data_IF_970576364550
#
_entry.id   IF_970576364550
#
_cell.length_a   1.000
_cell.length_b   1.000
_cell.length_c   1.000
_cell.angle_alpha   90.00
_cell.angle_beta   90.00
_cell.angle_gamma   90.00
#
_symmetry.space_group_name_H-M   'P 1'
#
loop_
_entity.id
_entity.type
_entity.pdbx_description
1 polymer ?
#
# COMPACT_ATOMS: atom_id res chain seq x y z
N UNK A 1 21.44 -11.10 8.89
CA UNK A 1 19.93 -10.90 8.11
C UNK A 1 19.73 -9.87 8.81
N UNK A 2 18.36 -9.82 8.15
CA UNK A 2 17.14 -8.63 8.50
C UNK A 2 16.31 -9.32 8.35
N UNK A 3 15.20 -9.22 9.06
CA UNK A 3 13.85 -9.54 9.06
C UNK A 3 13.19 -8.44 8.95
N UNK A 4 12.41 -7.93 7.67
CA UNK A 4 11.14 -6.46 8.05
C UNK A 4 9.75 -6.90 7.91
N UNK A 5 9.02 -6.93 8.74
CA UNK A 5 7.88 -6.53 8.61
C UNK A 5 7.16 -5.18 8.75
N UNK A 6 5.67 -5.35 7.69
CA UNK A 6 4.87 -4.99 7.23
C UNK A 6 4.24 -4.17 8.75
N UNK A 7 3.35 -3.26 9.41
CA UNK A 7 2.88 -3.40 10.55
C UNK A 7 1.53 -2.42 9.83
N UNK A 8 0.14 -2.71 9.84
CA UNK A 8 -1.19 -2.11 9.97
C UNK A 8 -1.45 -1.88 11.39
N UNK A 9 -2.00 -0.89 11.92
CA UNK A 9 -2.87 -0.44 12.53
C UNK A 9 -2.57 0.90 13.46
N UNK A 10 -1.50 1.56 12.51
CA UNK A 10 -1.58 3.22 12.92
C UNK A 10 -2.51 4.24 11.80
N UNK A 11 -3.93 3.90 12.34
CA UNK A 11 -4.98 4.37 12.26
C UNK A 11 -5.51 6.29 12.27
N UNK A 12 -4.16 6.34 11.86
CA UNK A 12 -4.15 8.21 11.49
C UNK A 12 -4.55 8.55 9.93
N UNK A 13 -5.33 9.07 9.53
CA UNK A 13 -5.57 9.49 8.52
C UNK A 13 -4.25 10.98 7.76
N UNK A 14 -4.09 10.92 7.50
CA UNK A 14 -3.49 12.53 6.34
C UNK A 14 -4.29 13.19 5.79
N UNK A 15 -4.35 15.12 6.31
CA UNK A 15 -5.51 15.54 6.11
C UNK A 15 -4.43 16.32 4.59
N UNK A 16 -3.40 16.22 4.70
CA UNK A 16 -2.43 16.81 3.94
C UNK A 16 -1.20 16.47 3.74
N UNK A 17 -0.28 17.69 2.35
CA UNK A 17 1.09 16.57 2.85
C UNK A 17 2.06 17.04 3.87
N UNK A 18 1.77 17.85 4.60
CA UNK A 18 2.66 18.37 5.63
C UNK A 18 2.34 17.41 6.73
N UNK A 19 1.13 17.02 7.41
CA UNK A 19 1.02 15.48 7.90
C UNK A 19 2.02 14.44 7.71
N UNK A 20 1.74 14.02 6.06
CA UNK A 20 2.28 13.11 5.18
C UNK A 20 4.23 13.04 5.74
N UNK A 21 4.53 14.38 5.94
CA UNK A 21 6.17 14.94 5.62
C UNK A 21 6.51 14.58 7.18
N UNK A 22 5.62 15.04 8.18
CA UNK A 22 6.01 14.79 9.41
C UNK A 22 5.68 13.61 10.14
N UNK A 23 4.63 12.90 9.47
CA UNK A 23 4.95 11.46 9.91
C UNK A 23 6.12 10.51 9.06
N UNK A 24 6.59 10.87 7.74
CA UNK A 24 7.91 10.43 7.37
C UNK A 24 8.99 10.38 8.44
N UNK A 25 8.96 11.89 8.28
CA UNK A 25 10.38 12.10 9.83
C UNK A 25 10.36 11.77 10.59
N UNK A 26 9.24 11.18 11.26
CA UNK A 26 8.91 10.60 12.55
C UNK A 26 9.67 9.17 12.42
N UNK A 27 9.82 8.65 14.26
CA UNK A 27 10.34 7.79 14.16
C UNK A 27 9.10 6.19 14.27
N UNK A 28 8.23 6.75 13.48
CA UNK A 28 6.93 6.18 13.45
C UNK A 28 5.98 5.99 15.38
N UNK A 29 5.25 5.16 15.27
CA UNK A 29 4.50 4.70 16.51
C UNK A 29 5.01 4.32 17.33
N UNK A 30 6.13 3.88 18.54
CA UNK A 30 6.79 3.88 19.28
C UNK A 30 5.78 2.16 20.59
N UNK A 31 4.79 2.71 20.60
CA UNK A 31 3.63 1.57 21.08
C UNK A 31 3.64 0.28 20.22
N UNK A 32 3.46 0.69 19.29
CA UNK A 32 2.62 -0.22 17.67
C UNK A 32 4.42 -0.84 17.42
N UNK A 33 5.48 -0.60 17.55
CA UNK A 33 6.92 -0.93 17.28
C UNK A 33 7.09 -1.78 18.47
N UNK A 34 7.10 -1.41 19.51
CA UNK A 34 7.26 -2.48 20.65
C UNK A 34 6.26 -3.74 21.07
N UNK A 35 4.93 -3.51 20.49
CA UNK A 35 4.58 -4.48 20.32
C UNK A 35 4.48 -5.15 19.44
N UNK A 36 5.12 -5.02 18.31
CA UNK A 36 5.48 -5.82 17.16
C UNK A 36 6.80 -6.53 17.61
N UNK A 37 7.76 -6.09 17.75
CA UNK A 37 8.55 -6.46 18.36
C UNK A 37 8.44 -8.16 19.49
N UNK A 38 7.36 -7.54 20.23
CA UNK A 38 7.41 -8.68 21.25
C UNK A 38 6.20 -10.18 20.56
N UNK A 39 5.39 -9.76 19.49
CA UNK A 39 4.78 -10.79 18.83
C UNK A 39 6.02 -11.27 17.80
N UNK A 40 6.69 -10.41 17.41
CA UNK A 40 8.08 -11.22 16.99
C UNK A 40 8.52 -12.72 17.41
N UNK A 41 9.05 -12.12 18.99
CA UNK A 41 9.53 -12.67 19.58
C UNK A 41 8.85 -14.17 20.47
N UNK A 42 7.47 -13.84 20.59
CA UNK A 42 6.89 -14.88 21.03
C UNK A 42 6.56 -16.15 19.45
N UNK A 43 6.58 -15.08 18.52
CA UNK A 43 6.43 -16.16 17.48
C UNK A 43 7.33 -17.25 17.06
N UNK A 44 8.50 -16.69 17.42
CA UNK A 44 9.92 -17.13 16.43
C UNK A 44 10.65 -17.20 18.07
N UNK A 45 10.54 -17.94 18.72
CA UNK A 45 11.63 -18.20 20.13
C UNK A 45 12.74 -18.30 20.07
N UNK A 46 13.49 -18.00 20.41
CA UNK A 46 14.74 -17.97 20.07
C UNK A 46 15.61 -16.92 19.26
N UNK A 47 14.72 -16.42 18.24
CA UNK A 47 15.52 -15.53 17.63
C UNK A 47 16.05 -14.27 18.51
N UNK A 48 17.90 -14.26 17.61
CA UNK A 48 18.58 -13.32 18.60
C UNK A 48 18.53 -12.46 16.98
N UNK A 49 18.99 -10.42 17.71
CA UNK A 49 19.15 -9.76 16.96
C UNK A 49 19.93 -8.92 17.68
N UNK A 50 20.19 -7.84 17.01
CA UNK A 50 21.45 -6.65 17.63
C UNK A 50 20.13 -5.51 17.84
N UNK A 51 19.26 -5.32 17.22
CA UNK A 51 18.42 -3.59 16.92
C UNK A 51 17.83 -4.11 16.46
N UNK A 52 16.58 -3.53 16.90
CA UNK A 52 15.44 -3.20 15.90
C UNK A 52 15.25 -1.44 15.34
N UNK A 53 14.83 -1.32 13.90
CA UNK A 53 14.43 -0.31 13.12
C UNK A 53 13.34 -0.12 12.58
N UNK A 54 12.54 1.09 12.62
CA UNK A 54 11.50 1.33 12.32
C UNK A 54 11.78 2.45 11.35
N UNK A 55 10.56 2.41 9.95
CA UNK A 55 10.34 3.22 9.00
C UNK A 55 8.93 3.21 8.93
N UNK A 56 8.44 4.53 8.47
CA UNK A 56 6.80 4.80 8.77
C UNK A 56 7.00 4.98 6.93
N UNK A 57 5.74 4.48 7.01
CA UNK A 57 4.89 4.37 5.44
C UNK A 57 3.31 4.98 5.41
N UNK A 58 3.14 5.00 4.03
CA UNK A 58 1.36 5.31 3.75
C UNK A 58 1.30 4.86 2.68
N UNK A 59 -0.47 5.04 2.67
CA UNK A 59 -1.10 3.72 2.10
C UNK A 59 -2.08 5.02 1.52
N UNK A 60 -3.04 4.48 0.58
CA UNK A 60 -4.19 5.01 -0.18
C UNK A 60 -5.41 4.51 -0.10
N UNK A 61 -6.35 3.98 0.59
CA UNK A 61 -7.53 3.57 0.27
C UNK A 61 -8.99 4.17 -0.40
N UNK A 62 -9.11 3.55 -1.31
CA UNK A 62 -10.52 3.38 -2.47
C UNK A 62 -11.49 3.10 -1.26
N UNK A 63 -13.14 3.57 -1.95
CA UNK A 63 -14.22 3.25 -1.23
C UNK A 63 -14.48 2.10 -1.13
N UNK A 64 -14.10 1.54 -2.39
CA UNK A 64 -14.47 -0.27 -2.93
C UNK A 64 -13.23 -0.84 -2.46
N UNK A 65 -12.65 -0.92 -2.18
CA UNK A 65 -11.72 -1.42 -1.50
C UNK A 65 -10.67 -2.46 -2.61
N UNK A 66 -10.40 -1.81 -3.68
CA UNK A 66 -9.90 -2.61 -4.94
C UNK A 66 -9.03 -1.30 -5.06
N UNK A 67 -7.86 -1.32 -5.73
CA UNK A 67 -6.79 -0.53 -6.20
C UNK A 67 -7.63 -0.02 -7.67
N UNK A 68 -7.90 1.02 -8.16
CA UNK A 68 -7.66 2.12 -9.37
C UNK A 68 -6.85 1.50 -10.42
N UNK A 69 -7.40 0.94 -11.33
CA UNK A 69 -6.91 0.59 -12.94
C UNK A 69 -7.64 1.09 -13.63
N UNK A 70 -7.48 2.16 -14.42
CA UNK A 70 -8.02 2.89 -15.26
C UNK A 70 -7.34 3.39 -16.80
N UNK A 71 -8.08 3.67 -17.42
CA UNK A 71 -7.87 4.21 -18.54
C UNK A 71 -8.49 5.65 -18.59
N UNK A 72 -8.13 7.04 -17.87
CA UNK A 72 -8.95 8.14 -17.77
C UNK A 72 -9.33 9.10 -19.26
N UNK A 73 -8.29 8.50 -20.06
CA UNK A 73 -8.08 8.96 -21.54
C UNK A 73 -7.37 8.55 -22.53
N UNK A 74 -6.89 8.36 -23.53
CA UNK A 74 -6.47 7.69 -24.46
C UNK A 74 -4.61 8.31 -24.08
N UNK A 75 -4.08 9.18 -23.26
CA UNK A 75 -3.06 9.54 -22.98
C UNK A 75 -2.86 9.51 -21.62
N UNK A 76 -3.84 8.87 -20.41
CA UNK A 76 -3.33 8.63 -19.49
C UNK A 76 -4.27 7.15 -18.63
N UNK A 77 -3.62 6.87 -17.98
CA UNK A 77 -3.69 5.33 -17.50
C UNK A 77 -3.53 5.72 -16.39
N UNK A 78 -4.01 5.23 -14.89
CA UNK A 78 -4.60 5.22 -13.60
C UNK A 78 -3.98 3.81 -13.26
N UNK A 79 -3.13 3.18 -12.17
CA UNK A 79 -3.05 1.99 -11.12
C UNK A 79 -2.46 2.75 -10.18
N UNK A 80 -3.39 3.38 -9.13
CA UNK A 80 -3.36 3.67 -7.99
C UNK A 80 -4.15 3.15 -6.98
N UNK A 81 -3.81 3.67 -5.59
CA UNK A 81 -4.66 3.50 -4.56
C UNK A 81 -4.40 1.63 -3.97
N UNK A 82 -3.17 0.96 -3.35
CA UNK A 82 -3.24 0.12 -3.22
C UNK A 82 -4.19 -0.80 -2.44
N UNK A 83 -4.73 0.20 -1.14
CA UNK A 83 -5.56 0.02 -0.43
C UNK A 83 -4.59 -0.80 0.60
N UNK A 84 -3.32 -0.53 0.90
CA UNK A 84 -2.27 -1.49 1.85
C UNK A 84 -1.70 -2.54 1.61
N UNK A 85 -2.60 -3.15 0.52
CA UNK A 85 -2.02 -4.33 0.65
C UNK A 85 -1.44 -4.83 -1.29
N UNK A 86 -1.25 -3.55 -1.99
CA UNK A 86 -1.11 -3.32 -3.60
C UNK A 86 0.38 -4.89 -3.73
N UNK A 87 1.02 -4.46 -3.02
CA UNK A 87 2.75 -4.97 -2.56
C UNK A 87 2.75 -7.18 -3.20
N UNK A 88 1.64 -7.77 -2.95
CA UNK A 88 1.40 -8.95 -3.45
C UNK A 88 0.87 -9.01 -4.50
N UNK A 89 0.14 -7.92 -5.37
CA UNK A 89 -0.33 -7.61 -6.15
C UNK A 89 0.43 -7.07 -7.62
N UNK A 90 1.27 -6.55 -7.14
CA UNK A 90 1.65 -5.40 -7.94
C UNK A 90 2.15 -5.81 -9.47
N UNK A 91 2.85 -6.82 -9.48
CA UNK A 91 2.79 -7.60 -11.08
C UNK A 91 1.75 -7.79 -12.03
N UNK A 92 0.85 -7.96 -11.45
CA UNK A 92 -0.57 -8.26 -11.98
C UNK A 92 -1.55 -6.80 -12.39
N UNK A 93 -1.07 -5.65 -11.10
CA UNK A 93 -1.81 -4.73 -11.43
C UNK A 93 -0.96 -3.75 -12.70
N UNK A 94 0.04 -3.89 -12.28
CA UNK A 94 1.19 -3.52 -13.57
C UNK A 94 0.80 -4.29 -14.49
N UNK A 95 0.81 -5.30 -15.04
CA UNK A 95 0.49 -5.85 -16.25
C UNK A 95 -0.50 -5.32 -17.19
N UNK A 96 -1.90 -5.46 -16.01
CA UNK A 96 -3.45 -4.96 -17.05
C UNK A 96 -3.28 -3.53 -17.22
N UNK A 97 -2.69 -2.73 -16.32
CA UNK A 97 -2.01 -1.00 -16.76
C UNK A 97 -1.58 -0.74 -17.46
N UNK A 98 -0.34 -1.63 -17.92
CA UNK A 98 0.13 -1.24 -19.12
C UNK A 98 -0.30 -1.88 -20.31
N UNK A 99 -1.28 -2.86 -20.30
CA UNK A 99 -1.80 -3.39 -21.41
C UNK A 99 -2.94 -2.49 -21.85
N UNK A 100 -3.82 -1.98 -20.66
CA UNK A 100 -4.99 -0.81 -20.58
C UNK A 100 -4.49 0.48 -21.40
N UNK A 101 -3.17 0.51 -20.49
CA UNK A 101 -2.63 2.04 -21.15
C UNK A 101 -2.06 2.19 -23.07
N UNK A 102 -1.63 0.56 -23.35
CA UNK A 102 -1.52 0.57 -24.90
C UNK A 102 -2.38 0.44 -25.63
N UNK A 103 -3.00 -0.41 -25.26
CA UNK A 103 -4.19 -1.35 -26.89
C UNK A 103 -5.48 -0.33 -26.10
N UNK A 104 -6.02 -0.42 -24.89
CA UNK A 104 -7.26 0.36 -24.49
C UNK A 104 -8.12 -0.95 -24.35
N UNK A 105 -7.59 -1.96 -24.17
CA UNK A 105 -8.25 -3.27 -24.07
C UNK A 105 -8.17 -3.55 -22.56
N UNK A 106 -9.05 -4.34 -21.94
CA UNK A 106 -8.80 -4.64 -21.07
C UNK A 106 -8.90 -6.38 -20.64
N UNK A 107 -7.65 -6.64 -19.84
CA UNK A 107 -7.15 -8.63 -20.24
C UNK A 107 -7.36 -8.56 -18.85
N UNK A 108 -7.95 -9.18 -18.49
CA UNK A 108 -8.64 -10.17 -17.41
C UNK A 108 -9.78 -10.30 -17.20
N UNK A 109 -10.24 -11.78 -16.59
CA UNK A 109 -12.06 -12.31 -16.33
C UNK A 109 -12.15 -11.24 -15.39
N UNK A 110 -12.10 -10.86 -14.85
CA UNK A 110 -12.35 -9.70 -13.52
C UNK A 110 -13.18 -8.43 -14.09
N UNK A 111 -14.25 -7.89 -13.68
CA UNK A 111 -14.88 -7.43 -14.27
C UNK A 111 -14.22 -5.76 -13.80
N UNK A 112 -13.60 -5.22 -15.14
CA UNK A 112 -12.92 -3.98 -15.38
C UNK A 112 -13.57 -2.66 -14.76
N UNK A 113 -15.13 -3.21 -14.66
CA UNK A 113 -15.84 -2.03 -13.74
C UNK A 113 -15.83 -1.35 -12.46
N UNK A 114 -14.91 -2.65 -11.80
CA UNK A 114 -14.46 -2.63 -10.61
C UNK A 114 -13.39 -2.20 -9.64
N UNK A 115 -12.72 -1.65 -10.60
CA UNK A 115 -11.30 -0.98 -10.65
C UNK A 115 -11.28 0.17 -11.28
N UNK A 116 -12.50 0.90 -11.80
CA UNK A 116 -12.61 2.55 -12.41
C UNK A 116 -12.12 3.27 -11.12
N UNK A 117 -11.53 4.52 -11.80
CA UNK A 117 -11.52 5.52 -10.84
C UNK A 117 -12.69 6.79 -10.65
N UNK A 118 -12.68 6.62 -9.44
CA UNK A 118 -13.90 7.35 -8.23
C UNK A 118 -13.15 8.67 -8.06
N UNK A 119 -13.60 9.74 -8.94
CA UNK A 119 -12.86 11.26 -8.63
C UNK A 119 -14.23 11.85 -7.55
N UNK A 120 -13.73 12.49 -6.57
CA UNK A 120 -14.53 13.18 -5.70
C UNK A 120 -14.72 14.72 -6.80
N UNK A 121 -15.61 15.29 -6.55
CA UNK A 121 -16.31 16.70 -7.17
C UNK A 121 -15.78 17.61 -6.75
#
# INVERSE_FOLDING_TARGET
FSIKVGIDGCAKEANDLDDIKKWYRSGGDKKLIKLQETLIKRELPGLKYGSVTSRTCVNCHTPTGLPYIDRINPTLTVAVAGNGKAAKFSDEVGRLAAKLSTTGEWDSELEQTRFRAIFQE
#
